data_IF_189693480513
#
_entry.id   IF_189693480513
#
_cell.length_a   1.000
_cell.length_b   1.000
_cell.length_c   1.000
_cell.angle_alpha   90.00
_cell.angle_beta   90.00
_cell.angle_gamma   90.00
#
_symmetry.space_group_name_H-M   'P 1'
#
loop_
_entity.id
_entity.type
_entity.pdbx_description
1 polymer ?
#
# COMPACT_ATOMS: atom_id res chain seq x y z
N UNK A 1 3.72 5.45 69.35
CA UNK A 1 2.95 4.59 68.17
C UNK A 1 3.81 5.45 67.26
N UNK A 2 4.64 5.17 66.14
CA UNK A 2 4.97 5.37 64.87
C UNK A 2 3.88 5.49 63.59
N UNK A 3 3.96 6.52 63.01
CA UNK A 3 2.72 6.48 62.01
C UNK A 3 2.51 5.54 60.98
N UNK A 4 1.80 4.70 60.52
CA UNK A 4 1.51 3.60 59.41
C UNK A 4 2.11 4.40 58.07
N UNK A 5 2.89 3.70 57.44
CA UNK A 5 3.27 3.99 56.46
C UNK A 5 1.84 3.69 55.30
N UNK A 6 1.30 5.38 54.35
CA UNK A 6 0.43 4.29 53.38
C UNK A 6 1.05 3.89 52.56
N UNK A 7 0.67 2.95 51.83
CA UNK A 7 1.21 1.81 50.54
C UNK A 7 0.47 2.71 49.41
N UNK A 8 1.66 3.40 48.80
CA UNK A 8 1.37 3.32 47.32
C UNK A 8 0.70 2.28 46.07
N UNK A 9 -0.59 2.85 45.45
CA UNK A 9 -1.10 2.11 44.70
C UNK A 9 -0.67 2.10 43.41
N UNK A 10 -0.26 0.46 42.85
CA UNK A 10 0.37 0.50 42.44
C UNK A 10 -0.44 0.38 40.84
N UNK A 11 -0.07 1.04 39.35
CA UNK A 11 -0.71 1.17 38.56
C UNK A 11 -0.99 0.14 37.97
N UNK A 12 -2.53 0.02 37.72
CA UNK A 12 -2.92 -1.04 36.93
C UNK A 12 -2.88 -1.34 35.60
N UNK A 13 -1.62 -2.56 35.50
CA UNK A 13 -1.48 -2.69 33.99
C UNK A 13 -2.27 -3.88 33.08
N UNK A 14 -3.49 -3.84 33.46
CA UNK A 14 -4.26 -5.05 32.82
C UNK A 14 -5.15 -4.24 32.00
N UNK A 15 -4.90 -3.21 31.11
CA UNK A 15 -5.95 -2.82 30.24
C UNK A 15 -5.36 -3.11 29.01
N UNK A 16 -5.29 -4.48 28.78
CA UNK A 16 -5.04 -4.82 27.10
C UNK A 16 -5.65 -3.95 26.10
N UNK A 17 -5.43 -2.99 25.61
CA UNK A 17 -5.68 -2.56 24.33
C UNK A 17 -6.34 -3.60 23.40
N UNK A 18 -8.00 -3.24 23.60
CA UNK A 18 -8.68 -4.13 22.42
C UNK A 18 -8.11 -3.52 20.82
N UNK A 19 -7.79 -4.90 19.92
CA UNK A 19 -7.27 -4.49 18.88
C UNK A 19 -8.38 -3.52 18.56
N UNK A 20 -7.34 -2.15 18.09
CA UNK A 20 -8.07 -1.32 17.16
C UNK A 20 -7.82 -1.98 15.53
N UNK A 21 -9.37 -2.01 15.45
CA UNK A 21 -10.38 -2.29 13.87
C UNK A 21 -9.78 -2.21 12.80
N UNK A 22 -9.12 -2.80 12.11
CA UNK A 22 -8.54 -2.27 10.92
C UNK A 22 -9.15 -1.54 10.32
N UNK A 23 -9.03 -0.37 9.94
CA UNK A 23 -9.99 0.55 8.53
C UNK A 23 -9.70 0.00 6.90
N UNK A 24 -10.96 -0.11 6.64
CA UNK A 24 -10.97 -0.51 5.14
C UNK A 24 -11.60 0.55 4.35
N UNK A 25 -10.75 1.18 3.11
CA UNK A 25 -12.45 1.57 2.28
C UNK A 25 -12.89 1.04 1.62
N UNK A 26 -14.04 1.77 1.50
CA UNK A 26 -15.54 1.15 1.09
C UNK A 26 -15.00 1.74 -0.72
N UNK A 27 -15.73 1.03 -0.66
CA UNK A 27 -16.23 0.79 -2.63
C UNK A 27 -16.29 2.41 -3.09
N UNK A 28 -16.65 3.29 -2.49
CA UNK A 28 -17.02 4.58 -2.86
C UNK A 28 -16.09 5.67 -2.17
N UNK A 29 -14.88 5.15 -1.38
CA UNK A 29 -14.44 6.05 -1.09
C UNK A 29 -13.30 7.06 -2.02
N UNK A 30 -13.71 8.13 -1.78
CA UNK A 30 -12.62 9.27 -3.11
C UNK A 30 -11.45 9.20 -2.57
N UNK A 31 -10.40 9.15 -3.19
CA UNK A 31 -8.83 9.30 -3.17
C UNK A 31 -7.94 10.27 -4.02
N UNK A 32 -6.52 10.47 -3.35
CA UNK A 32 -5.38 10.90 -4.04
C UNK A 32 -4.42 10.14 -4.08
N UNK A 33 -3.87 10.14 -5.34
CA UNK A 33 -2.21 9.04 -5.06
C UNK A 33 -1.30 10.45 -5.32
N UNK A 34 -0.19 10.31 -4.51
CA UNK A 34 0.46 11.63 -5.11
C UNK A 34 2.12 10.74 -4.37
N UNK A 35 2.58 10.79 -5.20
CA UNK A 35 4.33 10.59 -4.67
C UNK A 35 5.25 11.07 -4.83
N UNK A 36 5.11 12.65 -5.66
CA UNK A 36 5.94 13.34 -6.03
C UNK A 36 5.75 14.65 -6.33
N UNK A 37 6.56 15.54 -5.68
CA UNK A 37 6.45 17.54 -5.83
C UNK A 37 5.66 17.50 -4.35
N UNK A 38 5.34 18.82 -4.03
CA UNK A 38 4.70 19.09 -2.80
C UNK A 38 3.28 18.39 -2.55
N UNK A 39 2.84 17.87 -1.56
CA UNK A 39 1.91 17.24 -1.03
C UNK A 39 0.80 18.47 -1.13
N UNK A 40 -0.22 18.16 -2.31
CA UNK A 40 -1.51 19.09 -2.08
C UNK A 40 -2.38 18.56 -1.08
N UNK A 41 -2.65 19.31 0.60
CA UNK A 41 -3.34 18.85 0.78
C UNK A 41 -4.77 19.67 0.47
N UNK A 42 -5.28 20.31 -0.48
CA UNK A 42 -6.54 20.61 -0.63
C UNK A 42 -7.33 19.51 -1.68
N UNK A 43 -6.75 18.79 -2.06
CA UNK A 43 -7.78 17.98 -2.94
C UNK A 43 -8.81 17.13 -2.00
N UNK A 44 -9.98 17.48 -2.26
CA UNK A 44 -11.05 16.69 -1.97
C UNK A 44 -11.43 15.56 -1.41
N UNK A 45 -10.38 14.47 -1.12
CA UNK A 45 -10.39 13.22 -0.70
C UNK A 45 -10.14 12.72 0.40
N UNK A 46 -11.18 11.26 1.02
CA UNK A 46 -11.26 10.74 1.84
C UNK A 46 -10.22 9.85 2.16
N UNK A 47 -9.63 9.70 1.09
CA UNK A 47 -8.24 9.24 1.46
C UNK A 47 -7.16 9.32 0.68
N UNK A 48 -5.79 9.49 1.52
CA UNK A 48 -4.53 9.74 0.24
C UNK A 48 -3.82 8.50 0.40
N UNK A 49 -3.03 8.36 -0.45
CA UNK A 49 -1.81 7.47 -0.66
C UNK A 49 -0.68 8.00 -1.23
N UNK A 50 0.64 8.18 -0.18
CA UNK A 50 1.33 9.10 0.24
C UNK A 50 2.85 7.99 0.52
N UNK A 51 3.75 8.39 0.07
CA UNK A 51 5.10 7.91 0.14
C UNK A 51 5.67 8.07 1.77
N UNK A 52 6.19 6.69 1.96
CA UNK A 52 6.21 6.37 3.95
C UNK A 52 7.51 7.25 4.04
N UNK A 53 8.32 7.35 3.15
CA UNK A 53 9.76 7.93 3.84
C UNK A 53 9.74 9.67 3.71
N UNK A 54 8.77 10.34 2.57
CA UNK A 54 8.92 11.36 2.42
C UNK A 54 7.63 12.30 3.13
N UNK A 55 6.67 11.26 3.76
CA UNK A 55 5.73 12.08 4.42
C UNK A 55 5.70 11.93 5.65
N UNK A 56 5.75 12.99 6.77
CA UNK A 56 6.13 13.36 7.87
C UNK A 56 4.86 13.11 8.44
N UNK A 57 5.14 12.26 9.95
CA UNK A 57 3.91 12.40 10.43
C UNK A 57 3.02 13.50 11.14
N UNK A 58 3.51 14.56 11.49
CA UNK A 58 2.80 15.83 11.31
C UNK A 58 1.96 15.92 10.25
N UNK A 59 1.89 15.14 8.64
CA UNK A 59 1.28 15.72 7.47
C UNK A 59 0.33 14.31 8.01
N UNK A 60 0.54 13.27 8.36
CA UNK A 60 -0.26 12.33 8.51
C UNK A 60 -1.11 13.00 9.45
N UNK A 61 -1.09 13.36 10.89
CA UNK A 61 -2.37 14.03 11.54
C UNK A 61 -3.00 14.65 10.72
N UNK A 62 -1.97 15.87 10.27
CA UNK A 62 -3.14 16.98 9.71
C UNK A 62 -4.15 16.68 8.69
N UNK A 63 -4.00 15.30 8.15
CA UNK A 63 -5.22 14.34 7.29
C UNK A 63 -5.81 14.21 8.06
N UNK A 64 -5.82 13.28 9.41
CA UNK A 64 -6.67 13.13 10.20
C UNK A 64 -7.24 13.90 10.91
N UNK A 65 -6.27 14.79 11.32
CA UNK A 65 -7.90 15.78 11.56
C UNK A 65 -8.63 16.57 11.05
N UNK A 66 -8.20 16.47 9.45
CA UNK A 66 -9.45 16.65 8.56
C UNK A 66 -10.59 15.30 8.07
N UNK A 67 -10.29 14.38 8.97
CA UNK A 67 -11.55 13.52 8.90
C UNK A 67 -10.64 12.64 7.91
N UNK A 68 -9.83 12.68 7.35
CA UNK A 68 -9.38 11.97 6.32
C UNK A 68 -8.18 10.72 6.41
N UNK A 69 -8.33 9.36 5.55
CA UNK A 69 -7.34 8.29 5.77
C UNK A 69 -6.48 8.16 4.90
N UNK A 70 -5.14 7.49 5.50
CA UNK A 70 -3.79 7.73 4.85
C UNK A 70 -3.26 6.73 4.97
N UNK A 71 -2.78 6.52 3.65
CA UNK A 71 -2.15 4.87 2.85
C UNK A 71 -0.62 5.27 3.17
N UNK A 72 0.32 4.18 3.25
CA UNK A 72 1.43 4.08 3.40
C UNK A 72 1.83 3.67 2.14
N UNK A 73 2.14 4.54 1.02
CA UNK A 73 2.65 3.87 -0.16
C UNK A 73 4.30 3.26 0.29
N UNK A 74 4.84 2.28 -0.23
CA UNK A 74 5.94 2.08 -0.30
C UNK A 74 6.64 0.50 -1.24
N UNK A 75 7.36 0.52 -1.79
CA UNK A 75 7.89 -0.69 -2.66
C UNK A 75 8.52 -1.76 -1.92
N UNK A 76 7.68 -2.74 -2.10
CA UNK A 76 7.72 -4.10 -1.08
C UNK A 76 8.54 -5.16 -2.10
N UNK A 77 8.61 -4.93 -3.54
CA UNK A 77 9.55 -6.27 -4.49
C UNK A 77 10.82 -5.10 -5.09
N UNK A 78 10.66 -4.33 -4.93
CA UNK A 78 11.51 -3.44 -5.55
C UNK A 78 13.00 -2.77 -4.13
N UNK A 79 14.13 -2.98 -4.79
CA UNK A 79 14.94 -1.87 -4.15
C UNK A 79 14.77 -0.91 -4.73
N UNK A 80 15.19 0.55 -3.83
CA UNK A 80 15.08 1.48 -4.20
C UNK A 80 16.58 2.33 -3.78
N UNK A 81 16.98 2.78 -4.59
CA UNK A 81 18.48 3.48 -3.56
C UNK A 81 18.89 4.24 -2.86
N UNK A 82 17.84 5.28 -2.75
CA UNK A 82 17.91 6.26 -2.17
C UNK A 82 17.30 6.64 -1.08
N UNK A 83 16.55 5.61 -0.68
CA UNK A 83 15.54 5.45 0.65
C UNK A 83 16.34 4.86 1.90
N UNK A 84 16.29 5.86 2.73
CA UNK A 84 17.12 5.74 3.90
C UNK A 84 17.57 4.44 4.57
N UNK A 85 16.92 3.24 4.17
CA UNK A 85 16.65 1.79 4.45
C UNK A 85 17.87 1.02 3.78
N UNK A 86 17.75 1.65 2.52
CA UNK A 86 18.62 0.89 1.24
C UNK A 86 19.97 -0.30 1.96
N UNK A 87 20.84 0.71 2.39
CA UNK A 87 21.87 -0.48 3.04
C UNK A 87 21.08 -1.73 3.81
N UNK A 88 20.34 -1.76 4.26
CA UNK A 88 19.81 -2.87 4.58
C UNK A 88 19.49 -4.30 3.58
N UNK A 89 19.58 -4.16 2.32
CA UNK A 89 19.55 -4.61 1.37
C UNK A 89 20.60 -5.26 1.04
N UNK A 90 21.41 -6.79 1.32
CA UNK A 90 22.27 -7.00 0.92
C UNK A 90 22.07 -7.23 -0.88
N UNK A 91 23.28 -7.35 -1.42
CA UNK A 91 23.53 -7.33 -3.01
C UNK A 91 23.12 -8.64 -3.20
N UNK A 92 23.09 -9.74 -2.45
CA UNK A 92 22.38 -11.13 -3.39
C UNK A 92 21.30 -11.40 -2.92
N UNK A 93 20.10 -10.13 -2.64
CA UNK A 93 18.78 -9.85 -2.98
C UNK A 93 18.36 -9.03 -4.10
N UNK A 94 19.58 -8.31 -4.62
CA UNK A 94 19.28 -7.39 -5.62
C UNK A 94 19.31 -8.27 -6.98
N UNK A 95 18.38 -8.23 -7.75
CA UNK A 95 17.76 -8.69 -9.47
C UNK A 95 18.43 -7.63 -10.84
N UNK A 96 17.43 -8.04 -11.73
CA UNK A 96 18.02 -6.92 -12.72
C UNK A 96 17.09 -5.23 -12.28
N UNK A 97 17.82 -4.49 -12.59
CA UNK A 97 16.82 -3.25 -12.92
C UNK A 97 15.54 -3.18 -13.01
N UNK A 98 14.95 -2.09 -12.44
CA UNK A 98 13.41 -1.97 -12.76
C UNK A 98 13.67 -1.32 -13.63
N UNK A 99 12.48 -1.39 -14.87
CA UNK A 99 12.25 -0.93 -16.32
C UNK A 99 11.53 0.52 -16.23
N UNK A 100 12.39 1.78 -16.70
CA UNK A 100 11.86 3.07 -16.25
C UNK A 100 11.97 3.87 -15.33
N UNK A 101 12.64 3.19 -14.43
CA UNK A 101 13.06 3.69 -12.86
C UNK A 101 14.47 3.20 -12.55
N UNK A 102 14.74 4.40 -12.71
CA UNK A 102 16.13 4.73 -12.82
C UNK A 102 16.71 4.19 -10.66
N UNK A 103 17.72 3.40 -10.49
CA UNK A 103 17.74 3.40 -9.34
C UNK A 103 17.11 2.18 -8.82
N UNK A 104 16.48 1.43 -9.17
CA UNK A 104 15.77 0.56 -8.40
C UNK A 104 16.03 -0.58 -9.11
N UNK A 105 15.77 -1.65 -8.55
CA UNK A 105 15.69 -3.63 -8.88
C UNK A 105 15.23 -3.82 -8.20
N UNK A 106 14.49 -5.34 -8.96
CA UNK A 106 13.98 -6.26 -8.98
C UNK A 106 14.41 -6.85 -7.03
N UNK A 107 13.92 -7.63 -6.29
CA UNK A 107 14.29 -8.18 -5.39
C UNK A 107 13.96 -9.55 -5.21
N UNK A 108 14.64 -10.36 -4.75
CA UNK A 108 14.80 -11.92 -4.28
C UNK A 108 13.63 -12.09 -3.84
N UNK A 109 12.31 -12.32 -4.11
CA UNK A 109 11.28 -12.19 -3.14
C UNK A 109 11.01 -13.81 -2.29
N UNK A 110 11.82 -14.72 -2.81
CA UNK A 110 11.87 -16.21 -2.36
C UNK A 110 13.09 -16.06 -0.93
N UNK A 111 13.83 -14.82 -0.68
CA UNK A 111 14.43 -14.62 0.34
C UNK A 111 13.80 -14.02 1.44
N UNK A 112 12.84 -14.72 1.57
CA UNK A 112 12.27 -14.26 3.37
C UNK A 112 12.84 -14.21 4.63
N UNK A 113 13.83 -14.63 4.43
CA UNK A 113 14.68 -14.62 5.91
C UNK A 113 15.64 -13.82 5.97
N UNK A 114 15.90 -12.68 4.26
CA UNK A 114 16.37 -11.41 4.14
C UNK A 114 15.55 -10.05 5.02
N UNK A 115 14.74 -10.20 3.39
CA UNK A 115 13.36 -9.38 3.27
C UNK A 115 12.25 -9.47 4.59
N UNK A 116 11.90 -10.13 4.97
CA UNK A 116 11.30 -10.00 6.56
C UNK A 116 10.99 -8.66 7.57
N UNK A 117 12.39 -9.24 8.00
CA UNK A 117 13.12 -8.28 9.21
C UNK A 117 12.98 -6.44 8.64
N UNK A 118 12.97 -6.50 7.16
CA UNK A 118 13.02 -5.30 7.02
C UNK A 118 11.73 -4.52 6.17
N UNK A 119 11.11 -5.87 5.38
CA UNK A 119 9.19 -5.08 5.22
C UNK A 119 9.01 -4.95 6.58
N UNK A 120 8.74 -5.58 7.56
CA UNK A 120 8.42 -5.60 9.43
C UNK A 120 8.69 -4.29 9.71
N UNK A 121 9.99 -3.72 9.71
CA UNK A 121 10.32 -2.12 9.70
C UNK A 121 9.65 -1.51 9.15
N UNK A 122 9.56 -1.25 7.75
CA UNK A 122 8.76 -0.52 6.32
C UNK A 122 7.46 -0.57 7.29
N UNK A 123 6.58 -1.40 7.54
CA UNK A 123 5.54 -1.18 8.22
C UNK A 123 5.44 -1.54 9.50
N UNK A 124 6.31 -1.40 10.70
CA UNK A 124 5.98 -0.29 11.72
C UNK A 124 6.35 0.80 11.51
N UNK A 125 7.04 1.45 10.91
CA UNK A 125 7.69 2.71 10.56
C UNK A 125 5.73 3.61 9.94
N UNK A 126 5.42 2.65 8.96
CA UNK A 126 4.00 3.16 8.77
C UNK A 126 3.09 3.36 9.74
N UNK A 127 3.15 2.23 10.60
CA UNK A 127 2.42 1.98 12.01
C UNK A 127 2.75 3.61 13.18
N UNK A 128 4.25 3.87 13.12
CA UNK A 128 4.09 4.59 14.26
C UNK A 128 4.27 6.34 13.52
N UNK A 129 4.00 6.42 11.97
CA UNK A 129 4.03 7.47 11.26
C UNK A 129 2.11 7.74 11.61
N UNK A 130 1.23 7.02 11.77
CA UNK A 130 0.03 7.12 12.28
C UNK A 130 -0.93 6.49 10.36
N UNK A 131 -0.53 6.33 10.09
CA UNK A 131 -1.06 5.62 8.57
C UNK A 131 -2.24 4.37 8.81
N UNK A 132 -3.20 4.52 8.33
CA UNK A 132 -4.40 3.42 8.20
C UNK A 132 -4.21 2.07 7.27
N UNK A 133 -3.02 2.46 6.40
CA UNK A 133 -3.48 1.47 5.45
C UNK A 133 -1.75 1.42 4.78
N UNK A 134 -1.81 0.17 3.83
CA UNK A 134 -0.13 0.27 3.32
C UNK A 134 -0.74 0.08 1.48
N UNK A 135 -0.33 0.59 0.86
CA UNK A 135 0.03 -0.02 -0.74
C UNK A 135 1.50 -0.55 -0.76
N UNK A 136 1.56 -1.75 -1.10
CA UNK A 136 2.86 -2.28 -1.06
C UNK A 136 2.92 -2.52 -2.52
N UNK A 137 3.93 -1.72 -3.28
CA UNK A 137 4.31 -2.14 -4.98
C UNK A 137 5.01 -3.27 -5.35
N UNK A 138 5.44 -3.48 -6.34
CA UNK A 138 6.06 -4.44 -7.13
C UNK A 138 6.12 -5.80 -6.58
N UNK A 139 4.77 -6.03 -6.18
CA UNK A 139 4.49 -7.32 -6.00
C UNK A 139 3.86 -8.60 -6.79
N UNK A 140 4.60 -8.04 -7.89
CA UNK A 140 4.26 -9.10 -9.35
C UNK A 140 5.42 -9.54 -9.52
N UNK A 141 6.56 -9.64 -9.14
CA UNK A 141 8.21 -9.99 -9.67
C UNK A 141 7.91 -11.23 -10.76
N UNK A 142 7.34 -12.34 -10.16
CA UNK A 142 7.10 -13.53 -11.01
C UNK A 142 7.01 -13.07 -12.65
N UNK A 143 6.34 -12.13 -13.02
CA UNK A 143 5.94 -12.21 -14.20
C UNK A 143 6.84 -10.91 -14.66
N UNK A 144 7.47 -10.40 -14.10
CA UNK A 144 9.07 -9.07 -14.76
C UNK A 144 10.25 -10.51 -14.67
N UNK A 145 11.16 -9.31 -15.81
CA UNK A 145 12.34 -9.96 -16.00
C UNK A 145 12.91 -9.28 -14.60
N UNK A 146 13.13 -10.07 -13.10
CA UNK A 146 13.77 -9.70 -12.05
C UNK A 146 14.99 -10.06 -12.21
N UNK A 147 15.62 -10.87 -12.85
CA UNK A 147 16.79 -11.76 -12.39
C UNK A 147 17.06 -12.72 -11.89
N UNK A 148 15.71 -13.05 -11.29
CA UNK A 148 15.73 -14.12 -10.32
C UNK A 148 14.47 -15.49 -10.70
N UNK A 149 14.87 -16.49 -10.91
CA UNK A 149 13.94 -18.01 -11.27
C UNK A 149 12.62 -17.68 -10.26
N UNK A 150 11.55 -16.50 -10.12
CA UNK A 150 10.61 -16.58 -9.54
C UNK A 150 9.70 -17.21 -10.33
N UNK A 151 8.61 -17.84 -9.12
CA UNK A 151 7.33 -18.37 -9.37
C UNK A 151 6.34 -17.90 -8.83
N UNK A 152 5.10 -18.22 -9.53
CA UNK A 152 3.44 -17.70 -9.00
C UNK A 152 3.71 -17.75 -7.39
N UNK A 153 4.22 -19.00 -7.30
CA UNK A 153 3.91 -19.62 -5.82
C UNK A 153 4.93 -19.24 -4.84
N UNK A 154 5.79 -18.60 -5.17
CA UNK A 154 6.78 -17.13 -4.42
C UNK A 154 5.71 -16.43 -4.28
N UNK A 155 5.61 -15.76 -5.42
CA UNK A 155 4.76 -14.46 -5.20
C UNK A 155 3.58 -14.47 -4.72
N UNK A 156 2.95 -15.94 -4.24
CA UNK A 156 2.01 -15.81 -3.75
C UNK A 156 1.90 -15.71 -1.89
N UNK A 157 2.96 -16.71 -1.99
CA UNK A 157 3.77 -16.88 -0.10
C UNK A 157 4.29 -15.52 0.08
N UNK A 158 4.87 -15.00 -0.93
CA UNK A 158 5.21 -13.19 -0.37
C UNK A 158 4.17 -12.34 -0.34
N UNK A 159 3.08 -12.57 -0.95
CA UNK A 159 1.84 -11.13 -0.75
C UNK A 159 1.52 -11.87 0.22
N UNK A 160 1.17 -13.05 0.69
CA UNK A 160 0.28 -13.27 1.81
C UNK A 160 1.12 -13.28 2.97
N UNK A 161 2.48 -12.99 2.93
CA UNK A 161 3.59 -12.26 4.16
C UNK A 161 2.92 -10.89 4.54
N UNK A 162 2.85 -10.24 3.56
CA UNK A 162 3.06 -8.55 3.44
C UNK A 162 1.73 -8.11 4.20
N UNK A 163 0.56 -9.17 3.47
CA UNK A 163 -0.63 -9.04 4.28
C UNK A 163 -0.59 -9.50 5.71
N UNK A 164 -0.46 -10.61 6.15
CA UNK A 164 -0.40 -10.94 7.56
C UNK A 164 0.51 -10.29 8.26
N UNK A 165 1.45 -9.34 8.07
CA UNK A 165 2.33 -8.41 8.46
C UNK A 165 1.61 -6.99 8.74
N UNK A 166 0.95 -6.55 7.50
CA UNK A 166 0.18 -5.41 7.86
C UNK A 166 -1.10 -5.70 9.02
N UNK A 167 -1.94 -6.38 8.99
CA UNK A 167 -2.74 -6.32 9.31
C UNK A 167 -2.40 -7.44 10.86
N UNK A 168 -1.17 -7.52 10.86
CA UNK A 168 -0.45 -8.01 12.48
C UNK A 168 -0.50 -6.54 13.05
N UNK A 169 -0.13 -5.35 12.34
CA UNK A 169 0.10 -4.16 12.90
C UNK A 169 -1.48 -3.12 12.85
N UNK A 170 -2.56 -3.42 13.00
CA UNK A 170 -3.56 -3.29 12.64
C UNK A 170 -4.02 -2.37 11.20
N UNK A 171 -2.71 -2.52 10.12
CA UNK A 171 -3.03 -1.63 8.93
C UNK A 171 -3.85 -2.32 7.81
N UNK A 172 -4.84 -2.23 6.90
CA UNK A 172 -5.18 -2.24 5.87
C UNK A 172 -4.08 -2.49 4.74
N UNK A 173 -4.73 -3.37 4.05
CA UNK A 173 -3.21 -3.52 2.73
C UNK A 173 -3.80 -4.04 1.26
N UNK A 174 -3.56 -3.12 0.45
CA UNK A 174 -4.22 -3.06 -0.47
C UNK A 174 -3.17 -4.07 -1.68
N UNK A 175 -3.83 -5.04 -2.64
CA UNK A 175 -3.56 -5.47 -3.70
C UNK A 175 -2.75 -4.73 -4.72
N UNK A 176 -1.72 -4.40 -5.26
CA UNK A 176 -1.11 -3.83 -6.01
C UNK A 176 -1.00 -4.81 -7.26
N UNK A 177 -1.64 -4.45 -8.66
CA UNK A 177 -1.72 -5.06 -9.81
C UNK A 177 -1.57 -6.68 -9.38
N UNK A 178 -0.64 -7.41 -9.80
CA UNK A 178 -0.65 -8.83 -9.87
C UNK A 178 -2.25 -9.29 -9.92
N UNK A 179 -2.91 -9.15 -11.31
CA UNK A 179 -3.54 -9.59 -11.83
C UNK A 179 -4.22 -10.64 -11.99
N UNK A 180 -3.19 -11.60 -12.10
CA UNK A 180 -3.56 -13.25 -12.66
C UNK A 180 -3.52 -13.90 -10.79
N UNK A 181 -2.82 -13.04 -9.97
CA UNK A 181 -3.06 -13.83 -8.71
C UNK A 181 -4.37 -13.37 -7.87
N UNK A 182 -5.17 -12.31 -8.29
CA UNK A 182 -6.13 -11.75 -7.71
C UNK A 182 -7.44 -12.62 -6.74
N UNK A 183 -7.43 -14.02 -7.63
CA UNK A 183 -8.51 -14.74 -7.19
C UNK A 183 -7.92 -15.82 -5.82
N UNK A 184 -6.88 -15.88 -5.68
CA UNK A 184 -5.69 -16.04 -4.89
C UNK A 184 -5.74 -15.67 -3.32
N UNK A 185 -5.35 -13.79 -4.21
CA UNK A 185 -4.81 -12.74 -2.99
C UNK A 185 -5.98 -12.13 -2.66
N UNK A 186 -7.07 -11.90 -3.07
CA UNK A 186 -8.31 -11.45 -2.73
C UNK A 186 -8.79 -11.79 -1.00
N UNK A 187 -9.05 -12.91 -0.96
CA UNK A 187 -9.31 -13.22 0.61
C UNK A 187 -8.01 -12.71 1.66
N UNK A 188 -7.14 -12.19 1.38
CA UNK A 188 -6.44 -11.54 2.71
C UNK A 188 -5.71 -10.17 2.24
N UNK A 189 -6.26 -9.59 0.82
CA UNK A 189 -6.16 -8.45 1.01
C UNK A 189 -7.42 -7.73 0.96
N UNK A 190 -7.43 -6.13 1.37
CA UNK A 190 -8.39 -5.04 2.22
C UNK A 190 -9.24 -4.50 0.67
N UNK A 191 -8.44 -4.14 -0.08
CA UNK A 191 -8.76 -3.66 -1.51
C UNK A 191 -7.65 -3.60 -2.45
N UNK A 192 -8.15 -3.16 -3.52
CA UNK A 192 -7.00 -3.24 -4.97
C UNK A 192 -6.65 -1.78 -5.63
N UNK A 193 -5.87 -2.10 -5.87
CA UNK A 193 -5.06 -0.91 -6.57
C UNK A 193 -4.35 -1.11 -8.04
N UNK A 194 -5.38 -0.60 -9.16
CA UNK A 194 -4.13 -1.39 -10.37
C UNK A 194 -4.07 -0.27 -11.60
N UNK A 195 -3.27 -0.34 -12.52
CA UNK A 195 -2.54 0.68 -13.32
C UNK A 195 -2.88 0.26 -14.64
N UNK A 196 -3.27 0.83 -15.60
CA UNK A 196 -3.83 0.76 -16.84
C UNK A 196 -4.66 0.13 -17.31
N UNK A 197 -5.57 -1.15 -16.44
CA UNK A 197 -6.39 -1.89 -16.41
C UNK A 197 -7.43 -1.67 -17.75
N UNK A 198 -7.54 -0.11 -18.52
CA UNK A 198 -8.55 -0.20 -19.29
C UNK A 198 -7.68 -0.25 -20.28
N UNK A 199 -6.60 0.58 -20.55
CA UNK A 199 -5.37 0.72 -21.23
C UNK A 199 -5.02 -0.73 -22.24
N UNK A 200 -4.78 -2.04 -21.08
CA UNK A 200 -4.79 -3.54 -21.57
C UNK A 200 -5.97 -4.27 -21.43
N UNK A 201 -7.36 -4.13 -21.24
CA UNK A 201 -8.58 -4.20 -21.27
C UNK A 201 -8.36 -5.41 -20.53
N UNK A 202 -7.68 -5.29 -19.14
CA UNK A 202 -8.00 -6.36 -18.24
C UNK A 202 -8.70 -6.05 -17.04
N UNK A 203 -9.37 -5.37 -16.67
CA UNK A 203 -10.13 -4.71 -15.96
C UNK A 203 -11.08 -5.76 -14.78
N UNK A 204 -11.46 -6.97 -15.72
CA UNK A 204 -12.96 -7.67 -15.21
C UNK A 204 -11.72 -8.90 -14.33
N UNK A 205 -10.73 -8.74 -14.28
CA UNK A 205 -9.95 -9.36 -13.40
C UNK A 205 -9.77 -9.21 -12.03
N UNK A 206 -10.08 -7.92 -11.91
CA UNK A 206 -10.73 -7.12 -10.61
C UNK A 206 -11.56 -7.54 -9.94
N UNK A 207 -13.02 -7.96 -10.60
CA UNK A 207 -13.88 -8.38 -10.24
C UNK A 207 -14.05 -9.01 -8.75
N UNK A 208 -13.23 -10.32 -8.43
CA UNK A 208 -13.39 -10.47 -7.17
C UNK A 208 -13.41 -9.44 -6.03
N UNK A 209 -12.39 -8.47 -6.05
CA UNK A 209 -12.38 -7.23 -5.06
C UNK A 209 -14.16 -7.05 -5.31
N UNK A 210 -14.81 -6.72 -5.98
CA UNK A 210 -15.97 -6.01 -5.77
C UNK A 210 -16.90 -6.58 -5.73
N UNK A 211 -17.13 -7.67 -5.89
CA UNK A 211 -17.83 -9.35 -5.73
C UNK A 211 -17.96 -9.24 -4.18
N UNK A 212 -16.15 -9.05 -3.28
CA UNK A 212 -16.13 -9.28 -2.52
C UNK A 212 -16.54 -8.28 -1.43
N UNK A 213 -17.24 -6.87 -1.85
CA UNK A 213 -17.74 -5.37 -1.47
C UNK A 213 -16.29 -4.85 -0.93
N UNK A 214 -15.40 -5.30 -1.39
CA UNK A 214 -14.02 -4.15 -1.06
C UNK A 214 -13.77 -3.10 -2.42
N UNK A 215 -13.12 -2.42 -1.93
CA UNK A 215 -12.60 -0.99 -2.45
C UNK A 215 -11.71 -1.51 -3.88
N UNK A 216 -12.03 -0.81 -5.56
CA UNK A 216 -10.87 -0.95 -6.43
C UNK A 216 -10.58 0.24 -6.99
N UNK A 217 -9.59 0.83 -6.86
CA UNK A 217 -8.72 1.96 -7.28
C UNK A 217 -8.34 1.50 -8.37
N UNK A 218 -8.33 2.63 -9.58
CA UNK A 218 -7.34 2.36 -10.77
C UNK A 218 -6.92 3.21 -11.13
N UNK A 219 -5.62 3.33 -11.85
CA UNK A 219 -5.41 4.88 -12.72
C UNK A 219 -4.84 4.62 -13.72
N UNK A 220 -5.31 5.52 -14.99
CA UNK A 220 -4.52 5.46 -16.13
C UNK A 220 -3.85 6.58 -16.52
N UNK A 221 -2.50 6.79 -17.27
CA UNK A 221 -1.94 7.15 -17.88
C UNK A 221 -2.20 7.94 -19.44
N UNK A 222 -2.23 7.28 -20.15
CA UNK A 222 -2.12 7.44 -21.56
C UNK A 222 -3.92 7.68 -21.82
N UNK A 223 -4.86 6.87 -21.28
CA UNK A 223 -6.27 7.08 -21.66
C UNK A 223 -6.94 8.59 -21.03
N UNK A 224 -7.77 9.04 -22.01
CA UNK A 224 -8.40 9.79 -21.69
C UNK A 224 -9.98 9.56 -21.11
N UNK A 225 -10.31 10.62 -19.52
CA UNK A 225 -11.02 10.03 -18.91
C UNK A 225 -12.14 9.67 -19.87
N UNK A 226 -12.64 10.33 -20.90
CA UNK A 226 -14.04 9.47 -22.00
C UNK A 226 -14.04 8.90 -22.11
N UNK A 227 -12.43 7.88 -22.32
CA UNK A 227 -12.50 6.55 -23.00
C UNK A 227 -12.72 5.31 -21.79
N UNK A 228 -12.60 6.03 -19.90
CA UNK A 228 -12.53 4.67 -19.86
C UNK A 228 -13.28 5.03 -18.28
N UNK A 229 -14.15 6.32 -17.98
CA UNK A 229 -14.94 6.38 -17.09
C UNK A 229 -16.13 6.33 -16.43
N UNK A 230 -16.83 6.18 -17.66
CA UNK A 230 -18.43 5.53 -17.84
C UNK A 230 -18.08 4.19 -17.80
N UNK A 231 -16.94 3.45 -17.86
CA UNK A 231 -16.96 1.58 -17.84
C UNK A 231 -16.62 1.53 -16.40
N UNK A 232 -15.31 2.45 -16.26
CA UNK A 232 -14.89 2.24 -14.30
C UNK A 232 -16.59 2.65 -13.44
N UNK A 233 -17.48 3.54 -14.07
CA UNK A 233 -18.48 3.72 -12.95
C UNK A 233 -18.99 2.33 -12.95
N UNK A 234 -19.57 1.75 -14.07
CA UNK A 234 -20.33 0.45 -14.79
C UNK A 234 -19.67 -0.55 -13.39
N UNK A 235 -18.40 -0.59 -13.36
CA UNK A 235 -17.59 -2.00 -12.65
C UNK A 235 -17.63 -1.49 -10.96
N UNK A 236 -17.76 -0.39 -10.68
CA UNK A 236 -17.55 -0.07 -9.38
C UNK A 236 -16.67 0.34 -9.06
N UNK A 237 -16.02 0.79 -9.90
CA UNK A 237 -14.01 1.34 -9.75
C UNK A 237 -14.22 2.72 -9.36
N UNK A 238 -13.23 3.05 -8.64
CA UNK A 238 -12.75 4.33 -8.11
C UNK A 238 -11.57 5.12 -8.87
N UNK A 239 -11.80 5.35 -10.24
CA UNK A 239 -10.89 5.20 -11.22
C UNK A 239 -10.51 7.14 -11.46
N UNK A 240 -9.22 7.49 -11.65
CA UNK A 240 -8.45 8.31 -12.06
C UNK A 240 -7.49 8.31 -13.22
N UNK A 241 -8.02 9.43 -14.15
CA UNK A 241 -6.52 9.46 -14.89
C UNK A 241 -5.28 10.26 -14.01
N UNK A 242 -4.33 10.07 -13.68
CA UNK A 242 -2.66 10.57 -13.40
C UNK A 242 -1.66 10.56 -14.68
N UNK A 243 -0.88 11.76 -14.03
CA UNK A 243 0.76 11.72 -14.56
C UNK A 243 1.48 10.29 -13.67
N UNK A 244 2.36 9.99 -14.93
CA UNK A 244 3.12 8.68 -14.74
C UNK A 244 3.78 8.86 -13.33
N UNK A 245 4.24 10.56 -12.75
CA UNK A 245 4.85 10.93 -12.33
C UNK A 245 4.38 11.47 -11.28
N UNK A 246 3.10 10.73 -10.77
CA UNK A 246 2.20 10.75 -9.53
C UNK A 246 2.14 12.49 -8.51
N UNK A 247 2.41 13.22 -9.42
CA UNK A 247 2.10 14.82 -8.97
C UNK A 247 0.74 14.81 -8.37
N UNK A 248 0.41 15.98 -7.80
CA UNK A 248 -0.88 16.23 -7.17
C UNK A 248 -2.19 16.48 -8.46
N UNK A 249 -1.60 16.43 -9.36
CA UNK A 249 -2.60 16.64 -11.14
C UNK A 249 -3.42 15.23 -11.20
N UNK A 250 -4.63 15.31 -10.71
CA UNK A 250 -5.25 13.89 -11.49
C UNK A 250 -7.39 14.30 -12.31
N UNK A 251 -7.34 14.00 -12.83
CA UNK A 251 -8.65 13.71 -13.22
C UNK A 251 -9.66 12.31 -12.94
N UNK A 252 -9.89 12.74 -11.92
CA UNK A 252 -10.85 11.63 -11.40
C UNK A 252 -12.67 11.24 -12.20
N UNK A 253 -12.77 10.02 -12.16
CA UNK A 253 -14.00 9.86 -13.14
C UNK A 253 -15.08 9.68 -11.76
N UNK A 254 -15.26 9.81 -10.48
CA UNK A 254 -16.12 10.12 -9.27
C UNK A 254 -16.69 11.08 -8.52
#
# INVERSE_FOLDING_TARGET
APPRAAAAAQPDRTRAQRPRRIWRPSPRTTWQWQLSGPLDLSVPAQMYDVDLFDTPARVVASLHAQRRRVVCYLSAGSYERDRPDSARFPASVLGHPLEGWPGERWLDIRRLDVLRPIMERRLDLCRRKGFDGVEADNVDGYSNESGFPLTAAHQLAYNRFLARAAHARGLSIGLKNDLDQVRALEPHFDWALNEQCFQYDECDRLLPFVRARKAVFTVEYELAPAAFCARARQLGFMSMRKRLELDAWREPCF
#
